data_IF_836366033038
#
_entry.id   IF_836366033038
#
_cell.length_a   1.000
_cell.length_b   1.000
_cell.length_c   1.000
_cell.angle_alpha   90.00
_cell.angle_beta   90.00
_cell.angle_gamma   90.00
#
_symmetry.space_group_name_H-M   'P 1'
#
loop_
_entity.id
_entity.type
_entity.pdbx_description
1 polymer ?
#
# COMPACT_ATOMS: atom_id res chain seq x y z
N UNK A 1 -25.03 -20.94 23.08
CA UNK A 1 -26.33 -21.29 23.11
C UNK A 1 -27.27 -20.32 21.88
N UNK A 2 -28.32 -20.86 21.70
CA UNK A 2 -28.77 -21.24 20.26
C UNK A 2 -29.79 -19.68 20.31
N UNK A 3 -30.07 -19.26 18.86
CA UNK A 3 -31.58 -18.84 18.90
C UNK A 3 -31.57 -18.78 17.16
N UNK A 4 -32.12 -20.40 16.85
CA UNK A 4 -32.86 -20.33 15.17
C UNK A 4 -34.02 -19.19 15.65
N UNK A 5 -34.19 -18.59 14.34
CA UNK A 5 -35.37 -18.33 13.98
C UNK A 5 -35.34 -18.66 12.38
N UNK A 6 -36.08 -20.07 12.11
CA UNK A 6 -36.64 -20.27 10.56
C UNK A 6 -38.15 -19.41 10.66
N UNK A 7 -38.22 -19.00 9.54
CA UNK A 7 -39.55 -18.29 9.16
C UNK A 7 -39.45 -18.88 7.69
N UNK A 8 -40.46 -19.68 7.32
CA UNK A 8 -41.08 -20.42 6.40
C UNK A 8 -42.17 -19.66 5.37
N UNK A 9 -41.93 -20.28 4.54
CA UNK A 9 -42.65 -19.72 3.09
C UNK A 9 -44.36 -20.22 2.99
N UNK A 10 -44.94 -19.73 2.79
CA UNK A 10 -46.24 -20.60 1.96
C UNK A 10 -46.56 -19.98 0.89
N UNK A 11 -46.16 -21.37 0.15
CA UNK A 11 -47.11 -22.15 -1.38
C UNK A 11 -47.52 -21.17 -2.11
N UNK A 12 -47.53 -21.79 -3.25
CA UNK A 12 -48.79 -22.05 -4.22
C UNK A 12 -48.30 -21.43 -6.01
N UNK A 13 -47.95 -22.27 -6.27
CA UNK A 13 -48.76 -23.05 -7.91
C UNK A 13 -49.27 -22.09 -8.96
N UNK A 14 -48.31 -22.19 -10.10
CA UNK A 14 -49.16 -22.67 -11.39
C UNK A 14 -47.88 -22.87 -12.64
N UNK A 15 -48.07 -24.27 -12.48
CA UNK A 15 -47.78 -24.52 -13.93
C UNK A 15 -48.16 -24.61 -15.15
N UNK A 16 -47.71 -23.67 -16.09
CA UNK A 16 -48.00 -23.32 -17.57
C UNK A 16 -46.99 -24.17 -18.64
N UNK A 17 -47.74 -25.65 -18.91
CA UNK A 17 -46.95 -26.11 -19.42
C UNK A 17 -47.14 -25.72 -21.26
N UNK A 18 -45.71 -25.16 -21.84
CA UNK A 18 -46.13 -24.83 -23.17
C UNK A 18 -44.53 -25.60 -23.75
N UNK A 19 -44.68 -26.40 -24.75
CA UNK A 19 -44.27 -26.99 -25.61
C UNK A 19 -42.88 -26.42 -26.28
N UNK A 20 -42.33 -28.06 -26.68
CA UNK A 20 -41.04 -27.84 -27.08
C UNK A 20 -40.51 -26.91 -28.36
N UNK A 21 -39.99 -26.02 -28.23
CA UNK A 21 -39.28 -25.46 -29.13
C UNK A 21 -37.39 -25.98 -29.39
N UNK A 22 -36.74 -26.38 -30.74
CA UNK A 22 -35.85 -26.65 -31.14
C UNK A 22 -34.53 -26.22 -30.57
N UNK A 23 -33.32 -26.84 -29.98
CA UNK A 23 -32.33 -26.38 -28.98
C UNK A 23 -31.66 -25.20 -29.94
N UNK A 24 -31.42 -23.98 -29.19
CA UNK A 24 -30.31 -23.02 -29.89
C UNK A 24 -29.55 -23.17 -29.15
N UNK A 25 -28.28 -23.82 -30.36
CA UNK A 25 -26.78 -24.02 -29.56
C UNK A 25 -26.69 -23.06 -28.75
N UNK A 26 -26.08 -22.96 -27.61
CA UNK A 26 -25.83 -22.31 -26.62
C UNK A 26 -24.36 -21.61 -26.98
N UNK A 27 -24.03 -21.05 -27.96
CA UNK A 27 -22.63 -19.89 -28.19
C UNK A 27 -22.78 -19.88 -26.95
N UNK A 28 -21.68 -20.44 -26.31
CA UNK A 28 -20.80 -20.14 -25.14
C UNK A 28 -20.06 -19.12 -25.44
N UNK A 29 -20.07 -17.84 -24.10
CA UNK A 29 -19.19 -16.75 -24.51
C UNK A 29 -17.69 -17.43 -24.82
N UNK A 30 -16.69 -17.01 -25.60
CA UNK A 30 -15.48 -17.54 -25.07
C UNK A 30 -14.59 -17.37 -24.14
N UNK A 31 -15.37 -16.21 -22.73
CA UNK A 31 -14.46 -16.42 -21.76
C UNK A 31 -15.20 -17.32 -20.86
N UNK A 32 -16.25 -18.39 -20.77
CA UNK A 32 -16.33 -19.54 -20.86
C UNK A 32 -15.26 -20.55 -21.03
N UNK A 33 -15.13 -20.52 -22.00
CA UNK A 33 -13.78 -21.99 -23.17
C UNK A 33 -12.30 -21.03 -21.98
N UNK A 34 -12.36 -19.75 -21.78
CA UNK A 34 -11.12 -19.71 -21.30
C UNK A 34 -11.30 -19.79 -19.56
N UNK A 35 -11.91 -19.67 -18.69
CA UNK A 35 -12.81 -20.26 -17.69
C UNK A 35 -12.16 -21.82 -17.36
N UNK A 36 -12.57 -22.28 -18.30
CA UNK A 36 -12.60 -24.37 -18.01
C UNK A 36 -11.14 -24.57 -18.74
N UNK A 37 -10.40 -23.78 -19.35
CA UNK A 37 -8.78 -24.26 -19.98
C UNK A 37 -8.08 -23.93 -18.70
N UNK A 38 -8.61 -22.66 -18.19
CA UNK A 38 -7.73 -22.43 -16.84
C UNK A 38 -7.56 -23.18 -15.23
N UNK A 39 -8.29 -24.31 -15.75
CA UNK A 39 -8.39 -25.14 -14.57
C UNK A 39 -7.22 -26.33 -14.75
N UNK A 40 -6.32 -26.13 -16.26
CA UNK A 40 -5.37 -27.69 -16.80
C UNK A 40 -3.95 -26.76 -16.86
N UNK A 41 -3.23 -26.42 -16.06
CA UNK A 41 -2.33 -26.52 -15.72
C UNK A 41 -1.55 -27.97 -14.95
N UNK A 42 -2.07 -29.07 -15.74
CA UNK A 42 -1.32 -30.00 -14.94
C UNK A 42 0.18 -29.75 -15.55
N UNK A 43 0.76 -29.40 -14.49
CA UNK A 43 2.71 -29.13 -14.63
C UNK A 43 2.87 -31.17 -14.48
N UNK A 44 3.37 -31.91 -15.10
CA UNK A 44 3.78 -32.54 -15.11
C UNK A 44 5.25 -33.01 -14.07
N UNK A 45 5.38 -33.76 -13.14
CA UNK A 45 6.63 -34.20 -12.45
C UNK A 45 7.40 -34.18 -13.52
N UNK A 46 8.72 -33.41 -12.14
CA UNK A 46 9.80 -33.55 -12.03
C UNK A 46 9.96 -33.42 -10.68
N UNK A 47 9.69 -34.86 -9.86
CA UNK A 47 10.29 -34.67 -8.75
C UNK A 47 11.78 -33.99 -8.58
N UNK A 48 12.69 -33.08 -7.76
CA UNK A 48 13.54 -33.23 -7.23
C UNK A 48 13.47 -31.39 -6.42
N UNK A 49 12.07 -32.18 -5.51
CA UNK A 49 12.66 -30.99 -4.20
C UNK A 49 13.56 -32.25 -3.11
N UNK A 50 14.95 -32.01 -3.57
CA UNK A 50 15.60 -32.01 -2.53
C UNK A 50 15.39 -31.52 -1.55
N UNK A 51 15.37 -32.16 -0.34
CA UNK A 51 15.22 -31.60 1.22
C UNK A 51 16.42 -30.91 1.27
N UNK A 52 15.68 -29.71 2.48
CA UNK A 52 17.07 -28.76 2.50
C UNK A 52 18.12 -29.28 3.32
N UNK A 53 19.12 -29.42 2.64
CA UNK A 53 19.73 -30.22 3.36
C UNK A 53 20.40 -29.46 4.59
N UNK A 54 20.57 -30.53 5.98
CA UNK A 54 21.23 -29.53 7.20
C UNK A 54 22.15 -28.96 6.82
N UNK A 55 23.32 -28.57 5.78
CA UNK A 55 24.05 -27.83 5.38
C UNK A 55 23.48 -26.37 4.81
N UNK A 56 22.84 -26.68 4.40
CA UNK A 56 22.08 -25.45 3.91
C UNK A 56 20.95 -24.15 4.84
N UNK A 57 20.47 -25.26 5.79
CA UNK A 57 20.50 -23.92 7.04
C UNK A 57 21.35 -23.52 7.77
N UNK A 58 22.45 -24.87 8.09
CA UNK A 58 23.27 -24.38 8.95
C UNK A 58 24.22 -23.26 8.36
N UNK A 59 24.14 -22.96 6.69
CA UNK A 59 24.91 -22.47 5.80
C UNK A 59 23.40 -20.72 6.07
N UNK A 60 22.39 -20.75 6.52
CA UNK A 60 21.71 -19.50 6.62
C UNK A 60 21.28 -19.21 7.97
N UNK A 61 21.93 -19.89 9.25
CA UNK A 61 21.77 -19.78 10.13
C UNK A 61 23.32 -18.91 10.50
N UNK A 62 24.07 -19.36 9.60
CA UNK A 62 25.44 -18.77 9.84
C UNK A 62 25.82 -17.05 9.19
N UNK A 63 24.83 -16.83 8.50
CA UNK A 63 24.48 -16.09 7.42
C UNK A 63 23.87 -15.46 8.21
N UNK A 64 22.70 -15.63 9.28
CA UNK A 64 22.00 -14.15 9.54
C UNK A 64 22.38 -14.17 10.59
N UNK A 65 23.52 -14.80 11.94
CA UNK A 65 24.22 -14.53 12.52
C UNK A 65 25.24 -13.41 12.24
N UNK A 66 26.03 -13.83 11.10
CA UNK A 66 27.15 -12.53 10.55
C UNK A 66 26.21 -11.29 10.74
N UNK A 67 25.00 -11.64 9.74
CA UNK A 67 24.38 -10.20 9.59
C UNK A 67 24.12 -9.25 10.56
N UNK A 68 23.76 -10.25 11.87
CA UNK A 68 23.48 -9.30 13.05
C UNK A 68 24.53 -8.68 14.03
N UNK A 69 25.77 -9.40 14.02
CA UNK A 69 26.74 -8.75 14.24
C UNK A 69 26.98 -7.51 13.50
N UNK A 70 26.71 -7.33 12.54
CA UNK A 70 27.30 -6.18 11.38
C UNK A 70 25.93 -4.92 11.70
N UNK A 71 24.87 -5.41 11.95
CA UNK A 71 23.45 -4.42 11.73
C UNK A 71 23.44 -3.75 13.23
N UNK A 72 24.63 -4.75 14.98
CA UNK A 72 24.68 -4.15 16.03
C UNK A 72 25.73 -3.05 15.85
N UNK A 73 26.75 -3.57 14.73
CA UNK A 73 27.91 -2.00 14.58
C UNK A 73 27.26 -1.19 13.81
N UNK A 74 26.17 -1.22 12.97
CA UNK A 74 25.33 0.24 12.68
C UNK A 74 24.24 0.24 13.85
N UNK A 75 23.96 -0.17 14.82
CA UNK A 75 23.87 0.24 15.56
C UNK A 75 24.28 1.63 16.68
N UNK A 76 25.69 0.76 17.17
CA UNK A 76 26.38 1.48 17.89
C UNK A 76 26.92 2.40 17.71
N UNK A 77 26.99 2.73 16.04
CA UNK A 77 27.80 3.75 15.42
C UNK A 77 26.93 4.72 15.29
N UNK A 78 25.21 4.70 15.51
CA UNK A 78 24.78 5.25 15.47
C UNK A 78 24.09 6.04 16.95
N UNK A 79 24.34 5.20 18.02
CA UNK A 79 23.94 5.53 19.19
C UNK A 79 25.53 6.93 19.88
N UNK A 80 26.41 6.53 19.79
CA UNK A 80 27.84 7.08 19.58
C UNK A 80 27.20 8.42 19.26
N UNK A 81 26.51 8.54 17.45
CA UNK A 81 26.46 9.99 17.52
C UNK A 81 25.34 10.70 17.46
N UNK A 82 24.08 9.91 18.36
CA UNK A 82 23.39 10.40 19.10
C UNK A 82 23.45 10.92 20.20
N UNK A 83 24.13 10.66 21.22
CA UNK A 83 24.73 11.16 22.40
C UNK A 83 25.12 12.53 22.49
N UNK A 84 25.41 13.04 21.19
CA UNK A 84 26.23 14.25 20.82
C UNK A 84 24.17 15.89 20.70
N UNK A 85 23.33 14.96 20.40
CA UNK A 85 22.25 15.43 19.93
C UNK A 85 21.65 15.99 21.19
N UNK A 86 21.01 16.93 20.98
CA UNK A 86 20.30 17.66 22.11
C UNK A 86 18.67 17.34 22.26
N UNK A 87 18.44 17.52 21.15
CA UNK A 87 17.07 17.66 20.57
C UNK A 87 16.94 16.49 19.85
N UNK A 88 16.43 15.36 20.05
CA UNK A 88 15.92 14.12 19.28
C UNK A 88 14.55 14.15 18.83
N UNK A 89 13.77 15.61 19.52
CA UNK A 89 12.60 15.35 18.50
C UNK A 89 12.25 16.64 17.13
N UNK A 90 13.55 17.00 17.27
CA UNK A 90 14.03 17.76 16.07
C UNK A 90 14.47 17.03 14.91
N UNK A 91 13.95 16.78 13.89
CA UNK A 91 13.47 16.05 13.00
C UNK A 91 14.82 16.20 11.91
N UNK A 92 15.16 17.81 11.46
CA UNK A 92 16.58 18.22 10.61
C UNK A 92 17.63 17.87 11.67
N UNK A 93 17.58 17.84 12.62
CA UNK A 93 18.73 17.32 13.48
C UNK A 93 19.19 16.28 13.21
N UNK A 94 18.30 15.20 13.70
CA UNK A 94 18.09 13.82 13.93
C UNK A 94 18.39 13.00 12.18
N UNK A 95 17.83 13.55 11.37
CA UNK A 95 17.31 12.60 9.92
C UNK A 95 18.63 12.31 9.54
N UNK A 96 19.74 12.99 9.73
CA UNK A 96 21.08 12.03 8.88
C UNK A 96 21.27 11.09 9.52
N UNK A 97 21.62 10.88 10.95
CA UNK A 97 21.94 9.87 11.65
C UNK A 97 21.32 9.00 11.81
N UNK A 98 20.08 9.40 11.32
CA UNK A 98 18.69 7.84 11.20
C UNK A 98 18.78 7.40 10.11
N UNK A 99 18.49 8.59 8.85
CA UNK A 99 19.29 8.00 7.47
C UNK A 99 20.56 6.73 7.55
N UNK A 100 21.64 7.57 8.16
CA UNK A 100 23.19 6.72 7.99
C UNK A 100 22.46 5.23 8.53
N UNK A 101 21.81 5.33 10.10
CA UNK A 101 21.61 3.76 10.87
C UNK A 101 20.82 2.79 9.48
N UNK A 102 19.48 3.24 8.76
CA UNK A 102 19.10 2.38 8.26
C UNK A 102 19.82 2.25 6.78
N UNK A 103 20.43 2.89 6.20
CA UNK A 103 21.47 2.64 5.47
C UNK A 103 22.63 1.49 5.44
N UNK A 104 22.87 2.04 7.00
CA UNK A 104 23.59 0.69 7.21
C UNK A 104 23.00 -0.52 7.48
N UNK A 105 21.85 -0.73 7.75
CA UNK A 105 21.28 -1.92 7.88
C UNK A 105 20.64 -2.67 6.46
N UNK A 106 20.66 -1.61 5.56
CA UNK A 106 20.17 -2.20 4.57
C UNK A 106 21.54 -2.73 3.36
N UNK A 107 22.60 -1.79 3.70
CA UNK A 107 23.55 -2.48 3.00
C UNK A 107 23.91 -3.21 3.42
N UNK A 108 23.66 -3.76 4.88
CA UNK A 108 24.36 -5.00 5.44
C UNK A 108 23.31 -6.07 5.40
N UNK A 109 21.90 -5.93 4.76
CA UNK A 109 21.31 -6.98 4.79
C UNK A 109 21.60 -7.66 2.96
N UNK A 110 21.28 -6.89 2.32
CA UNK A 110 22.26 -6.82 0.68
C UNK A 110 23.30 -7.42 0.99
N UNK A 111 23.98 -7.01 1.14
CA UNK A 111 25.88 -7.80 1.56
C UNK A 111 25.71 -9.17 1.49
N UNK A 112 24.72 -9.47 2.69
CA UNK A 112 24.59 -11.05 3.12
C UNK A 112 23.41 -12.01 2.57
N UNK A 113 23.09 -10.82 1.41
CA UNK A 113 21.93 -11.48 0.42
C UNK A 113 20.49 -11.98 1.49
N UNK A 114 20.15 -11.05 2.37
CA UNK A 114 19.20 -11.34 2.59
C UNK A 114 18.14 -9.78 2.82
N UNK A 115 16.83 -10.40 2.67
CA UNK A 115 16.11 -9.17 2.50
C UNK A 115 16.01 -7.89 3.63
N UNK A 116 15.42 -6.50 2.95
CA UNK A 116 15.38 -5.29 3.91
C UNK A 116 13.67 -5.18 3.42
N UNK A 117 13.28 -4.98 4.65
CA UNK A 117 13.16 -4.95 6.33
C UNK A 117 13.20 -6.47 6.44
N UNK A 118 14.32 -6.86 8.05
CA UNK A 118 13.89 -8.28 8.16
C UNK A 118 13.82 -8.33 9.71
N UNK A 119 13.44 -9.08 10.63
CA UNK A 119 13.41 -8.67 12.06
C UNK A 119 14.59 -8.73 12.87
N UNK A 120 15.24 -8.44 12.62
CA UNK A 120 16.42 -7.91 13.51
C UNK A 120 16.34 -6.19 13.25
N UNK A 121 16.38 -5.80 12.34
CA UNK A 121 16.53 -4.64 11.58
C UNK A 121 15.26 -3.96 11.93
N UNK A 122 14.25 -4.41 12.00
CA UNK A 122 12.92 -4.03 13.03
C UNK A 122 13.11 -3.79 14.15
N UNK A 123 13.84 -4.85 14.98
CA UNK A 123 13.98 -4.74 15.97
C UNK A 123 14.67 -3.53 16.40
N UNK A 124 16.15 -3.11 15.63
CA UNK A 124 17.08 -2.12 15.94
C UNK A 124 15.95 -0.73 15.71
N UNK A 125 15.39 -0.50 14.61
CA UNK A 125 14.62 0.38 14.57
C UNK A 125 13.79 1.06 15.58
N UNK A 126 12.81 -0.02 15.90
CA UNK A 126 12.04 -0.07 17.83
C UNK A 126 12.74 0.59 18.54
N UNK A 127 13.65 0.11 19.02
CA UNK A 127 14.50 0.34 19.82
C UNK A 127 15.05 1.78 19.87
N UNK A 128 15.67 2.41 18.64
CA UNK A 128 15.57 3.44 18.42
C UNK A 128 15.08 4.24 18.87
N UNK A 129 13.54 4.04 18.04
CA UNK A 129 11.97 4.78 18.40
C UNK A 129 11.79 4.92 20.22
N UNK A 130 12.25 4.14 20.42
CA UNK A 130 11.74 3.53 22.37
C UNK A 130 12.51 4.56 23.20
N UNK A 131 13.97 4.47 22.56
CA UNK A 131 14.92 5.17 23.44
C UNK A 131 14.82 6.60 23.13
N UNK A 132 15.06 7.04 21.83
CA UNK A 132 14.99 8.71 21.76
C UNK A 132 14.16 9.07 21.88
N UNK A 133 12.54 8.77 21.22
CA UNK A 133 11.38 9.33 20.30
C UNK A 133 10.35 9.42 21.15
N UNK A 134 9.89 8.83 22.42
CA UNK A 134 9.18 8.16 23.32
C UNK A 134 8.46 9.33 23.70
N UNK A 135 9.45 10.57 23.84
CA UNK A 135 8.58 12.08 24.32
C UNK A 135 8.44 12.88 23.04
N UNK A 136 8.64 12.61 21.98
CA UNK A 136 8.35 13.43 20.79
C UNK A 136 6.76 13.07 20.67
N UNK A 137 6.25 14.74 20.84
CA UNK A 137 4.54 14.89 20.00
C UNK A 137 4.99 15.24 18.40
N UNK A 138 4.27 14.09 18.04
CA UNK A 138 4.18 14.44 15.73
C UNK A 138 3.24 15.48 15.94
N UNK A 139 3.84 16.53 15.66
CA UNK A 139 3.01 17.51 15.50
C UNK A 139 2.72 17.52 13.62
N UNK A 140 1.00 16.59 13.64
CA UNK A 140 1.05 16.01 12.29
C UNK A 140 0.26 17.47 11.36
N UNK A 141 1.00 17.82 10.56
CA UNK A 141 0.42 18.59 9.80
C UNK A 141 -0.77 17.81 9.30
N UNK A 142 -2.31 18.42 9.61
CA UNK A 142 -3.16 17.91 9.68
C UNK A 142 -3.01 17.66 7.68
N UNK A 143 -2.30 17.16 6.75
CA UNK A 143 -2.78 16.48 5.52
C UNK A 143 -3.95 15.85 5.70
N UNK A 144 -5.47 16.59 6.34
CA UNK A 144 -6.29 16.25 5.80
C UNK A 144 -6.76 17.22 5.16
N UNK A 145 -7.98 16.34 3.66
CA UNK A 145 -9.12 16.94 2.61
C UNK A 145 -9.59 18.17 3.54
N UNK A 146 -9.84 19.80 2.97
CA UNK A 146 -10.38 20.59 3.58
C UNK A 146 -11.66 19.88 3.59
N UNK A 147 -12.60 20.68 4.53
CA UNK A 147 -14.35 20.62 4.98
C UNK A 147 -15.10 20.73 3.54
N UNK A 148 -15.72 19.34 3.01
CA UNK A 148 -16.35 19.20 1.74
C UNK A 148 -17.23 20.59 1.40
N UNK A 149 -17.69 21.50 2.40
CA UNK A 149 -18.30 22.31 2.04
C UNK A 149 -17.35 23.63 1.45
N UNK A 150 -15.91 23.92 1.87
CA UNK A 150 -14.69 24.60 1.05
C UNK A 150 -13.94 23.81 0.13
N UNK A 151 -14.01 22.74 -0.33
CA UNK A 151 -13.59 22.39 -1.17
C UNK A 151 -14.66 22.19 -2.11
N UNK A 152 -15.99 22.55 -2.30
CA UNK A 152 -16.74 22.66 -3.35
C UNK A 152 -16.95 23.98 -3.48
N UNK A 153 -16.81 24.85 -2.55
CA UNK A 153 -16.73 26.30 -2.78
C UNK A 153 -15.60 26.53 -3.74
N UNK A 154 -14.17 26.17 -3.09
CA UNK A 154 -13.13 26.44 -4.18
C UNK A 154 -13.13 25.50 -5.53
N UNK A 155 -14.05 24.78 -5.88
CA UNK A 155 -14.68 24.13 -7.38
C UNK A 155 -15.36 25.29 -8.04
N UNK A 156 -16.94 25.02 -7.16
CA UNK A 156 -17.50 26.17 -7.74
C UNK A 156 -17.24 27.29 -8.16
N UNK A 157 -16.24 28.51 -7.44
CA UNK A 157 -15.58 29.11 -7.60
C UNK A 157 -15.19 29.73 -9.20
N UNK A 158 -14.00 29.19 -9.62
CA UNK A 158 -13.42 29.23 -10.66
C UNK A 158 -14.56 28.88 -11.82
N UNK A 159 -15.22 27.72 -11.79
CA UNK A 159 -16.50 27.20 -12.81
C UNK A 159 -17.25 28.65 -12.87
N UNK A 160 -17.52 28.93 -12.06
CA UNK A 160 -18.37 30.70 -12.33
C UNK A 160 -17.97 31.76 -12.59
N UNK A 161 -16.78 31.89 -12.32
CA UNK A 161 -15.53 33.03 -12.20
C UNK A 161 -15.71 33.19 -13.75
N UNK A 162 -14.91 32.28 -14.22
CA UNK A 162 -14.51 32.16 -15.69
C UNK A 162 -15.27 32.53 -16.77
N UNK A 163 -16.65 31.62 -17.08
CA UNK A 163 -17.55 32.18 -17.90
C UNK A 163 -17.95 34.10 -17.59
N UNK A 164 -18.27 34.33 -16.35
CA UNK A 164 -18.45 35.84 -15.87
C UNK A 164 -17.58 36.69 -16.48
N UNK A 165 -16.38 36.30 -16.04
CA UNK A 165 -15.33 36.85 -16.93
C UNK A 165 -15.05 37.01 -18.42
N UNK A 166 -14.89 36.07 -19.00
CA UNK A 166 -15.10 36.15 -20.04
C UNK A 166 -16.13 36.50 -21.08
N UNK A 167 -17.64 36.91 -20.59
CA UNK A 167 -18.65 37.70 -20.81
C UNK A 167 -18.31 38.91 -20.86
N UNK A 168 -17.74 39.11 -19.87
CA UNK A 168 -17.17 40.56 -19.58
C UNK A 168 -16.28 41.20 -20.65
N UNK A 169 -15.37 40.41 -21.07
CA UNK A 169 -14.48 40.80 -21.54
C UNK A 169 -15.22 41.03 -23.16
N UNK A 170 -15.91 39.76 -23.59
CA UNK A 170 -16.57 39.90 -24.98
C UNK A 170 -17.61 41.10 -25.21
N UNK A 171 -18.48 41.10 -23.97
CA UNK A 171 -19.31 42.29 -24.16
C UNK A 171 -17.79 43.92 -23.98
N UNK A 172 -17.17 44.01 -23.71
CA UNK A 172 -16.34 45.04 -23.44
C UNK A 172 -15.57 45.05 -24.84
N UNK A 173 -15.14 44.16 -25.42
CA UNK A 173 -14.47 43.93 -26.79
C UNK A 173 -15.47 44.68 -27.91
N UNK A 174 -16.77 44.14 -27.71
CA UNK A 174 -17.96 44.79 -28.37
C UNK A 174 -18.32 46.34 -29.03
N UNK A 175 -18.23 46.59 -27.65
CA UNK A 175 -19.08 48.03 -27.22
C UNK A 175 -17.36 49.06 -27.31
N UNK A 176 -16.55 48.90 -27.22
CA UNK A 176 -15.44 49.27 -28.42
C UNK A 176 -15.00 49.17 -29.71
N UNK A 177 -15.66 48.20 -30.45
CA UNK A 177 -15.75 47.65 -31.81
C UNK A 177 -16.42 48.68 -32.24
N UNK A 178 -17.77 48.99 -31.28
CA UNK A 178 -19.03 49.91 -32.28
C UNK A 178 -18.74 51.47 -31.83
N UNK A 179 -17.46 52.03 -30.99
CA UNK A 179 -16.86 53.30 -30.99
C UNK A 179 -16.23 53.64 -31.83
N UNK A 180 -15.52 53.01 -32.51
CA UNK A 180 -14.21 53.39 -33.56
C UNK A 180 -14.67 53.12 -35.50
#
# INVERSE_FOLDING_TARGET
>A
MARFLVERAPSGSRLAMTRAGRPAVLRLPPLLLLLLLGAVSTFPESLNQSLPTEDSLLSRETVEESYEINALFCWFYYKNQMNSVKDWCNWTLISRHYSDLQYCLEYNADSFGLGFPNPFAERIILETHLIHFTNCSLVQPTFSDPPEDVLLAMIIAPICLIPFLVTLVVWRSKDNDAQA
#
